data_IF_174373669099
#
_entry.id   IF_174373669099
#
_cell.length_a   1.000
_cell.length_b   1.000
_cell.length_c   1.000
_cell.angle_alpha   90.00
_cell.angle_beta   90.00
_cell.angle_gamma   90.00
#
_symmetry.space_group_name_H-M   'P 1'
#
loop_
_entity.id
_entity.type
_entity.pdbx_description
1 polymer ?
#
# COMPACT_ATOMS: atom_id res chain seq x y z
N UNK A 1 -20.54 0.48 4.01
CA UNK A 1 -19.58 0.89 4.54
C UNK A 1 -18.75 0.18 4.66
N UNK A 2 -17.13 0.31 4.22
CA UNK A 2 -16.22 0.00 3.78
C UNK A 2 -15.29 -0.15 4.94
N UNK A 3 -15.58 -0.95 6.39
CA UNK A 3 -14.79 -1.19 7.48
C UNK A 3 -13.41 -1.77 6.87
N UNK A 4 -12.65 -0.84 7.27
CA UNK A 4 -11.11 -0.49 7.05
C UNK A 4 -10.86 -1.04 8.25
N UNK A 5 -9.74 -2.26 7.96
CA UNK A 5 -9.23 -3.29 9.09
C UNK A 5 -8.23 -2.31 10.28
N UNK A 6 -8.79 -2.71 11.63
CA UNK A 6 -8.43 -2.06 12.51
C UNK A 6 -6.57 -2.64 13.05
N UNK A 7 -5.99 -1.87 13.86
CA UNK A 7 -4.57 -2.30 13.98
C UNK A 7 -4.47 -3.58 14.88
N UNK A 8 -5.78 -3.96 15.81
CA UNK A 8 -5.89 -5.44 16.60
C UNK A 8 -6.50 -6.13 15.35
N UNK A 9 -7.28 -6.14 14.13
CA UNK A 9 -7.36 -7.14 13.20
C UNK A 9 -6.31 -7.26 12.65
N UNK A 10 -5.42 -6.15 12.09
CA UNK A 10 -3.98 -6.30 11.80
C UNK A 10 -3.39 -7.45 12.16
N UNK A 11 -3.10 -7.22 13.58
CA UNK A 11 -2.36 -7.88 14.58
C UNK A 11 -2.37 -9.34 15.08
N UNK A 12 -3.77 -9.85 14.43
CA UNK A 12 -3.90 -10.92 14.70
C UNK A 12 -3.66 -11.26 13.13
N UNK A 13 -3.95 -10.94 11.91
CA UNK A 13 -3.48 -11.41 10.48
C UNK A 13 -2.23 -11.47 10.39
N UNK A 14 -1.17 -11.40 10.95
CA UNK A 14 0.10 -11.35 10.83
C UNK A 14 0.39 -12.25 11.94
N UNK A 15 -0.13 -12.55 12.70
CA UNK A 15 -0.20 -13.74 13.35
C UNK A 15 -0.19 -14.84 13.27
N UNK A 16 -1.31 -14.93 12.37
CA UNK A 16 -2.29 -15.91 11.68
C UNK A 16 -1.35 -16.35 10.33
N UNK A 17 -0.50 -15.23 9.55
CA UNK A 17 0.19 -15.78 8.88
C UNK A 17 1.41 -16.49 9.19
N UNK A 18 1.67 -16.62 10.72
CA UNK A 18 3.41 -17.37 10.74
C UNK A 18 2.95 -18.72 10.91
N UNK A 19 3.72 -19.42 10.48
CA UNK A 19 4.10 -21.10 10.24
C UNK A 19 3.92 -21.57 11.14
N UNK A 20 3.22 -22.53 12.20
CA UNK A 20 2.84 -23.49 13.30
C UNK A 20 4.42 -23.66 13.81
N UNK A 21 4.99 -24.71 12.73
CA UNK A 21 6.27 -25.11 12.80
C UNK A 21 7.44 -24.49 13.36
N UNK A 22 7.62 -22.91 13.15
CA UNK A 22 8.71 -22.11 13.22
C UNK A 22 8.29 -21.71 14.70
N UNK A 23 9.34 -21.68 15.40
CA UNK A 23 9.67 -20.95 16.44
C UNK A 23 10.17 -18.76 16.20
N UNK A 24 9.43 -17.93 16.79
CA UNK A 24 9.29 -16.56 16.46
C UNK A 24 11.33 -16.43 17.19
N UNK A 25 11.62 -15.88 16.58
CA UNK A 25 13.11 -15.23 17.09
C UNK A 25 12.70 -14.26 18.26
N UNK A 26 13.73 -13.76 19.19
CA UNK A 26 13.53 -12.75 20.17
C UNK A 26 12.96 -11.94 19.71
N UNK A 27 13.72 -11.16 18.51
CA UNK A 27 13.10 -9.71 18.19
C UNK A 27 11.66 -9.61 17.87
N UNK A 28 11.70 -10.75 17.14
CA UNK A 28 10.15 -11.08 16.59
C UNK A 28 9.02 -10.92 17.84
N UNK A 29 9.44 -11.88 19.23
CA UNK A 29 8.71 -11.87 19.85
C UNK A 29 8.65 -10.74 21.13
N UNK A 30 9.68 -9.98 20.89
CA UNK A 30 9.61 -8.62 21.73
C UNK A 30 8.48 -7.57 21.55
N UNK A 31 8.61 -7.55 19.70
CA UNK A 31 8.12 -6.33 19.09
C UNK A 31 6.32 -7.27 18.94
N UNK A 32 6.22 -8.27 18.93
CA UNK A 32 4.77 -9.14 18.82
C UNK A 32 4.31 -8.48 20.08
N UNK A 33 5.00 -8.72 21.22
CA UNK A 33 4.89 -8.61 22.98
C UNK A 33 4.49 -6.82 22.82
N UNK A 34 5.43 -6.37 22.69
CA UNK A 34 5.32 -4.40 22.36
C UNK A 34 3.51 -4.49 22.08
N UNK A 35 3.49 -4.82 21.01
CA UNK A 35 2.40 -4.64 20.27
C UNK A 35 1.16 -5.29 21.03
N UNK A 36 0.81 -6.55 21.41
CA UNK A 36 0.25 -6.83 22.24
C UNK A 36 -0.41 -5.91 23.47
N UNK A 37 0.55 -5.39 24.62
CA UNK A 37 0.45 -4.73 25.59
C UNK A 37 -0.34 -3.65 25.20
N UNK A 38 0.79 -2.76 23.56
CA UNK A 38 0.06 -1.12 23.20
C UNK A 38 -1.38 -1.61 22.93
N UNK A 39 -1.88 -2.98 22.43
CA UNK A 39 -3.42 -2.79 22.12
C UNK A 39 -4.10 -3.13 23.21
N UNK A 40 -3.69 -3.20 24.22
CA UNK A 40 -4.88 -3.91 25.58
C UNK A 40 -4.50 -2.81 26.40
N UNK A 41 -3.88 -1.68 26.04
CA UNK A 41 -3.98 -0.22 26.88
C UNK A 41 -2.72 -0.84 28.30
N UNK A 42 -2.12 -1.93 28.32
CA UNK A 42 -1.10 -2.47 29.59
C UNK A 42 -0.34 -1.85 29.32
N UNK A 43 0.79 -1.78 30.41
CA UNK A 43 2.30 -1.55 30.19
C UNK A 43 2.81 -2.61 29.93
N UNK A 44 3.85 -2.52 28.87
CA UNK A 44 4.92 -3.87 29.16
C UNK A 44 5.99 -3.84 30.08
N UNK A 45 6.49 -4.78 30.25
CA UNK A 45 7.29 -5.44 31.40
C UNK A 45 8.67 -4.47 30.53
N UNK A 46 9.56 -4.46 31.72
CA UNK A 46 10.88 -4.05 31.87
C UNK A 46 11.68 -5.05 30.90
N UNK A 47 11.62 -4.92 29.70
CA UNK A 47 12.19 -5.82 28.65
C UNK A 47 13.34 -4.87 28.15
N UNK A 48 14.49 -5.74 27.95
CA UNK A 48 15.85 -4.94 26.70
C UNK A 48 14.88 -4.83 25.29
N UNK A 49 15.57 -3.71 25.03
CA UNK A 49 15.18 -3.46 23.23
C UNK A 49 13.83 -2.41 23.31
N UNK A 50 12.60 -2.70 24.63
CA UNK A 50 11.94 -1.99 24.72
C UNK A 50 11.17 -1.04 23.76
N UNK A 51 12.12 0.00 24.31
CA UNK A 51 12.10 1.84 24.08
C UNK A 51 11.35 1.72 21.90
N UNK A 52 12.81 1.18 21.34
CA UNK A 52 13.03 0.62 19.76
C UNK A 52 11.57 0.29 19.26
N UNK A 53 11.18 -0.95 20.00
CA UNK A 53 10.23 -1.71 19.26
C UNK A 53 8.55 -0.96 19.85
N UNK A 54 9.23 -0.14 21.38
CA UNK A 54 7.61 0.54 21.47
C UNK A 54 7.21 1.83 20.38
N UNK A 55 8.49 2.72 19.84
CA UNK A 55 8.84 3.53 18.66
C UNK A 55 8.17 3.07 17.36
N UNK A 56 8.75 1.75 17.35
CA UNK A 56 8.18 1.28 15.92
C UNK A 56 6.67 0.28 15.70
N UNK A 57 6.25 0.58 17.02
CA UNK A 57 4.62 0.02 17.32
C UNK A 57 3.97 1.38 16.90
N UNK A 58 4.24 2.40 17.72
CA UNK A 58 3.39 3.61 17.62
C UNK A 58 3.22 3.98 16.13
N UNK A 59 4.67 4.05 15.49
CA UNK A 59 4.77 4.50 14.49
C UNK A 59 3.93 4.05 12.93
N UNK A 60 4.07 2.71 13.35
CA UNK A 60 2.99 1.77 12.55
C UNK A 60 1.95 1.79 12.87
N UNK A 61 1.24 2.19 14.15
CA UNK A 61 -0.36 2.22 14.56
C UNK A 61 -0.64 3.52 13.93
N UNK A 62 0.61 4.81 13.92
CA UNK A 62 -0.02 6.05 13.50
C UNK A 62 0.04 5.99 11.68
N UNK A 63 0.98 5.61 11.40
CA UNK A 63 0.87 5.42 9.79
C UNK A 63 -1.05 4.46 9.35
N UNK A 64 -0.88 3.36 9.86
CA UNK A 64 -2.13 3.04 9.66
C UNK A 64 -3.35 3.16 9.93
N UNK A 65 -3.97 4.46 11.35
CA UNK A 65 -4.58 5.07 11.20
C UNK A 65 -5.01 6.60 10.48
N UNK A 66 -3.45 7.50 10.15
CA UNK A 66 -3.50 8.19 8.89
C UNK A 66 -4.31 7.74 7.67
N UNK A 67 -3.68 6.29 7.13
CA UNK A 67 -4.89 5.52 6.20
C UNK A 67 -5.89 5.34 6.46
N UNK A 68 -6.63 5.14 7.58
CA UNK A 68 -8.11 4.88 7.78
C UNK A 68 -8.46 6.40 7.81
N UNK A 69 -8.18 7.80 8.05
CA UNK A 69 -8.68 9.33 8.14
C UNK A 69 -8.61 9.20 6.68
N UNK A 70 -7.84 8.99 5.94
CA UNK A 70 -7.32 9.54 4.76
C UNK A 70 -7.34 8.99 3.00
N UNK A 71 -8.13 7.52 3.37
CA UNK A 71 -8.27 6.30 2.34
C UNK A 71 -6.65 6.51 1.73
N UNK A 72 -5.54 7.08 2.01
CA UNK A 72 -4.62 7.32 1.13
C UNK A 72 -3.21 6.88 2.03
N UNK A 73 -2.26 6.47 2.15
CA UNK A 73 -0.67 6.24 2.63
C UNK A 73 -0.21 7.51 3.01
N UNK A 74 0.25 8.20 3.42
CA UNK A 74 1.23 9.13 3.76
C UNK A 74 2.43 9.35 2.81
N UNK A 75 2.41 10.38 2.30
CA UNK A 75 2.99 10.97 0.78
C UNK A 75 4.35 10.97 1.58
N UNK A 76 5.06 9.70 0.49
CA UNK A 76 6.55 9.47 0.84
C UNK A 76 7.34 10.48 -0.39
N UNK A 77 7.23 11.02 -1.41
CA UNK A 77 7.57 11.52 -2.53
C UNK A 77 6.60 12.56 -2.86
N UNK A 78 7.05 13.56 -3.13
CA UNK A 78 5.75 14.81 -3.47
C UNK A 78 7.03 15.85 -3.88
N UNK A 79 7.00 16.51 -4.96
CA UNK A 79 7.42 18.07 -5.33
C UNK A 79 7.65 18.89 -4.70
N UNK A 80 6.83 18.75 -3.54
CA UNK A 80 7.21 19.88 -2.15
C UNK A 80 7.09 19.48 -0.93
N UNK A 81 8.17 18.72 -0.55
CA UNK A 81 7.46 18.10 1.05
C UNK A 81 7.59 18.93 1.85
N UNK A 82 7.82 20.03 1.83
CA UNK A 82 7.68 21.29 2.96
C UNK A 82 6.40 21.81 2.71
N UNK A 83 5.22 21.54 1.94
CA UNK A 83 3.89 21.96 2.24
C UNK A 83 2.93 20.63 2.94
N UNK A 84 3.29 19.73 3.30
CA UNK A 84 2.68 18.48 4.13
C UNK A 84 2.94 18.86 5.60
N UNK A 85 2.18 18.66 6.07
CA UNK A 85 2.13 18.21 7.86
C UNK A 85 3.53 17.51 8.11
N UNK A 86 3.54 18.25 9.05
CA UNK A 86 5.04 18.03 9.92
C UNK A 86 4.55 15.96 9.84
N UNK A 87 3.44 16.07 10.66
CA UNK A 87 2.85 14.55 10.70
C UNK A 87 3.04 13.61 9.85
N UNK A 88 2.78 14.06 8.77
CA UNK A 88 2.00 13.28 7.49
C UNK A 88 3.86 12.82 7.00
N UNK A 89 4.88 14.13 7.13
CA UNK A 89 6.02 14.03 6.49
C UNK A 89 7.30 12.59 7.00
N UNK A 90 6.97 13.11 8.49
CA UNK A 90 7.46 11.85 9.37
C UNK A 90 6.56 10.41 9.12
N UNK A 91 5.69 10.28 9.10
CA UNK A 91 5.07 8.94 8.45
C UNK A 91 5.39 8.72 7.41
N UNK A 92 5.71 8.90 6.17
CA UNK A 92 6.37 9.42 5.16
C UNK A 92 7.85 8.87 5.34
N UNK A 93 8.64 9.23 5.98
CA UNK A 93 10.03 9.35 6.64
C UNK A 93 10.15 7.64 7.11
N UNK A 94 9.29 7.18 7.89
CA UNK A 94 9.00 6.07 8.44
C UNK A 94 8.97 4.96 7.78
N UNK A 95 8.14 5.38 6.89
CA UNK A 95 7.81 4.09 5.76
C UNK A 95 9.31 3.83 5.03
N UNK A 96 9.93 4.59 4.36
CA UNK A 96 10.81 4.81 3.81
C UNK A 96 11.78 4.35 4.32
N UNK A 97 12.20 4.07 5.73
CA UNK A 97 13.01 3.86 6.88
C UNK A 97 12.47 2.38 6.78
N UNK A 98 10.84 1.60 6.98
CA UNK A 98 11.14 0.46 7.08
C UNK A 98 12.05 -0.26 5.39
N UNK A 99 11.51 0.15 4.71
CA UNK A 99 12.39 -0.50 2.98
C UNK A 99 13.48 -0.52 2.86
N UNK A 100 14.46 0.60 3.38
CA UNK A 100 15.46 0.55 3.29
C UNK A 100 16.58 -0.16 4.71
N UNK A 101 15.93 -0.40 5.81
CA UNK A 101 16.35 -1.10 6.69
C UNK A 101 15.78 -2.57 6.52
N UNK A 102 14.93 -2.69 5.59
CA UNK A 102 14.18 -4.34 5.67
C UNK A 102 14.87 -5.57 6.10
N UNK A 103 16.45 -5.63 5.52
CA UNK A 103 16.87 -7.12 6.39
C UNK A 103 17.71 -6.93 7.78
N UNK A 104 17.32 -5.52 7.88
CA UNK A 104 17.13 -5.14 9.91
C UNK A 104 15.86 -5.59 10.46
N UNK A 105 14.56 -6.15 9.71
CA UNK A 105 13.50 -6.16 10.62
C UNK A 105 13.10 -7.79 10.98
N UNK A 106 12.75 -7.41 12.05
CA UNK A 106 12.53 -8.77 12.56
C UNK A 106 11.23 -9.66 11.91
N UNK A 107 10.74 -10.50 11.58
CA UNK A 107 10.28 -11.42 10.51
C UNK A 107 8.60 -11.09 11.00
N UNK A 108 8.53 -10.93 12.48
CA UNK A 108 7.35 -10.41 12.91
C UNK A 108 7.00 -9.04 12.13
N UNK A 109 7.88 -7.97 12.34
CA UNK A 109 7.63 -6.68 11.42
C UNK A 109 7.33 -7.02 10.27
N UNK A 110 8.21 -7.78 9.51
CA UNK A 110 8.00 -7.92 8.06
C UNK A 110 6.36 -8.75 7.70
N UNK A 111 6.04 -9.14 8.67
CA UNK A 111 4.73 -9.91 8.59
C UNK A 111 3.65 -8.53 9.01
N UNK A 112 3.66 -8.11 9.68
CA UNK A 112 2.78 -6.95 10.09
C UNK A 112 3.13 -5.44 9.23
N UNK A 113 4.20 -5.66 8.41
CA UNK A 113 4.15 -4.63 7.40
C UNK A 113 3.25 -5.23 6.46
N UNK A 114 2.89 -6.45 6.02
CA UNK A 114 2.71 -6.44 4.91
C UNK A 114 1.48 -6.64 4.87
N UNK A 115 0.75 -7.52 6.02
CA UNK A 115 -0.92 -7.46 6.54
C UNK A 115 -1.59 -5.68 6.02
N UNK A 116 -0.50 -5.11 6.61
CA UNK A 116 -0.95 -3.72 6.07
C UNK A 116 -1.69 -3.51 5.16
N UNK A 117 -2.20 -2.36 5.31
CA UNK A 117 -3.04 -1.80 3.89
C UNK A 117 -2.37 -0.56 3.49
N UNK A 118 -1.67 0.22 4.60
CA UNK A 118 -1.76 1.51 4.47
C UNK A 118 0.00 1.21 4.06
N UNK A 119 0.78 0.10 4.00
CA UNK A 119 2.00 -0.37 3.80
C UNK A 119 2.43 -1.04 2.45
N UNK A 120 2.90 -0.68 0.98
CA UNK A 120 3.56 -1.53 0.25
C UNK A 120 4.66 -1.77 0.14
N UNK A 121 5.36 -2.96 -0.10
CA UNK A 121 7.27 -2.75 0.03
C UNK A 121 7.50 -1.82 -1.33
N UNK A 122 6.69 -2.19 -2.63
CA UNK A 122 7.06 -1.23 -3.88
C UNK A 122 5.91 -0.25 -4.08
N UNK A 123 5.78 0.91 -3.93
CA UNK A 123 4.88 2.14 -3.91
C UNK A 123 4.52 2.06 -5.55
N UNK A 124 5.53 2.04 -6.05
CA UNK A 124 6.13 2.22 -7.18
C UNK A 124 4.89 1.56 -8.28
N UNK A 125 5.01 0.10 -7.92
CA UNK A 125 4.27 -0.78 -7.78
C UNK A 125 2.95 -1.05 -7.60
N UNK A 126 2.60 -0.54 -6.67
CA UNK A 126 1.37 -0.27 -5.91
C UNK A 126 0.35 0.65 -6.56
N UNK A 127 1.17 1.84 -6.60
CA UNK A 127 0.50 2.99 -7.75
C UNK A 127 0.01 2.43 -9.15
N UNK A 128 0.98 1.87 -10.08
CA UNK A 128 0.90 1.16 -11.07
C UNK A 128 -0.28 0.26 -11.03
N UNK A 129 -0.62 -0.98 -10.06
CA UNK A 129 -1.96 -1.84 -9.80
C UNK A 129 -2.70 -0.82 -9.46
N UNK A 130 -2.70 0.03 -8.91
CA UNK A 130 -3.85 0.63 -8.43
C UNK A 130 -4.35 2.05 -10.17
N UNK A 131 -3.54 2.17 -10.00
CA UNK A 131 -3.97 2.88 -11.76
C UNK A 131 -4.39 2.09 -12.84
N UNK A 132 -4.14 0.81 -12.96
CA UNK A 132 -4.93 -0.07 -13.71
C UNK A 132 -5.99 -0.48 -13.13
N UNK A 133 -6.09 -0.90 -12.13
CA UNK A 133 -7.61 -1.01 -11.65
C UNK A 133 -8.48 -0.30 -12.12
N UNK A 134 -7.96 1.61 -11.88
CA UNK A 134 -9.05 2.14 -11.72
C UNK A 134 -9.83 2.31 -13.28
N UNK A 135 -8.25 1.99 -14.22
CA UNK A 135 -8.80 1.76 -16.10
C UNK A 135 -9.97 0.82 -16.11
N UNK A 136 -9.66 -0.18 -15.41
CA UNK A 136 -10.77 -1.38 -15.75
C UNK A 136 -12.16 -1.30 -15.28
N UNK A 137 -11.60 -0.59 -13.86
CA UNK A 137 -13.21 -0.14 -13.50
C UNK A 137 -14.28 1.22 -13.87
N UNK A 138 -13.15 1.71 -14.61
CA UNK A 138 -13.85 3.06 -15.18
C UNK A 138 -14.18 2.35 -16.68
N UNK A 139 -13.76 1.10 -17.29
CA UNK A 139 -14.12 0.22 -18.49
C UNK A 139 -15.08 -0.15 -17.84
N UNK A 140 -15.11 -1.11 -16.95
CA UNK A 140 -16.80 -1.29 -16.97
C UNK A 140 -17.84 -0.75 -16.04
N UNK A 141 -17.52 0.63 -15.93
CA UNK A 141 -18.40 1.62 -15.88
C UNK A 141 -19.21 1.97 -16.93
N UNK A 142 -18.24 2.44 -17.90
CA UNK A 142 -18.58 3.35 -18.73
C UNK A 142 -18.54 2.67 -20.36
N UNK A 143 -18.14 1.34 -20.28
CA UNK A 143 -18.29 0.93 -21.95
C UNK A 143 -16.84 1.21 -22.56
N UNK A 144 -16.16 2.31 -22.06
CA UNK A 144 -15.02 2.95 -22.73
C UNK A 144 -13.45 3.40 -21.54
N UNK A 145 -12.58 3.13 -22.04
CA UNK A 145 -11.27 3.79 -21.65
C UNK A 145 -11.01 5.03 -21.34
N UNK A 146 -10.68 5.52 -20.40
CA UNK A 146 -10.57 6.98 -19.60
C UNK A 146 -9.37 7.58 -20.79
N UNK A 147 -10.48 8.81 -20.98
CA UNK A 147 -10.03 10.13 -22.34
C UNK A 147 -9.94 10.86 -21.68
N UNK A 148 -8.69 11.81 -22.38
CA UNK A 148 -8.80 13.39 -21.64
C UNK A 148 -9.78 14.35 -21.61
N UNK A 149 -10.77 14.39 -22.53
CA UNK A 149 -11.80 15.52 -23.35
C UNK A 149 -12.94 15.65 -22.02
N UNK A 150 -13.42 16.67 -21.39
CA UNK A 150 -14.45 16.68 -20.70
C UNK A 150 -14.43 16.61 -19.13
N UNK A 151 -13.46 15.64 -18.83
CA UNK A 151 -13.29 14.60 -17.73
C UNK A 151 -12.98 15.36 -16.49
N UNK A 152 -13.70 14.58 -15.48
CA UNK A 152 -13.40 15.06 -13.64
C UNK A 152 -11.99 15.22 -13.83
N UNK A 153 -11.43 15.91 -13.08
CA UNK A 153 -9.78 15.92 -12.41
C UNK A 153 -9.36 14.80 -12.28
N UNK A 154 -10.38 13.49 -12.01
CA UNK A 154 -9.77 12.05 -11.53
C UNK A 154 -9.73 11.31 -12.91
N UNK A 155 -10.32 11.26 -13.43
CA UNK A 155 -10.50 10.64 -14.70
C UNK A 155 -9.41 11.13 -15.61
N UNK A 156 -8.92 12.89 -16.10
CA UNK A 156 -8.01 13.36 -16.57
C UNK A 156 -6.58 12.80 -16.38
N UNK A 157 -6.43 12.88 -14.91
CA UNK A 157 -5.25 11.97 -14.09
C UNK A 157 -5.30 10.47 -14.70
N UNK A 158 -6.52 9.98 -14.84
CA UNK A 158 -6.43 8.33 -15.01
C UNK A 158 -6.18 8.19 -16.80
N UNK A 159 -6.26 9.26 -17.67
CA UNK A 159 -6.41 9.27 -18.96
C UNK A 159 -5.20 9.29 -19.26
N UNK A 160 -4.52 9.80 -18.68
CA UNK A 160 -3.12 10.84 -18.42
C UNK A 160 -1.93 9.78 -18.53
N UNK A 161 -2.22 9.05 -17.28
CA UNK A 161 -1.67 7.77 -16.70
C UNK A 161 -1.53 6.51 -18.10
N UNK A 162 -2.77 6.40 -18.42
CA UNK A 162 -3.03 5.22 -19.84
C UNK A 162 -2.52 5.62 -20.98
N UNK A 163 -2.33 6.71 -21.04
CA UNK A 163 -1.74 7.62 -22.92
C UNK A 163 0.08 7.34 -22.43
N UNK A 164 0.92 7.23 -21.12
CA UNK A 164 1.79 7.16 -20.76
C UNK A 164 2.38 5.77 -20.76
N UNK A 165 1.52 4.68 -20.66
CA UNK A 165 1.38 3.32 -20.36
C UNK A 165 1.27 3.00 -21.75
N UNK A 166 0.52 2.90 -22.40
CA UNK A 166 -0.12 2.86 -24.04
C UNK A 166 1.21 2.92 -24.68
N UNK A 167 2.08 4.40 -25.01
CA UNK A 167 3.14 4.75 -25.40
C UNK A 167 4.49 4.05 -25.05
N UNK A 168 4.20 3.43 -23.11
CA UNK A 168 5.62 2.78 -23.36
C UNK A 168 5.91 0.95 -23.72
N UNK A 169 4.15 0.67 -24.13
CA UNK A 169 3.76 -0.44 -24.63
C UNK A 169 4.52 -0.37 -26.18
N UNK A 170 3.92 0.99 -26.54
CA UNK A 170 4.24 0.75 -28.15
C UNK A 170 5.57 0.85 -27.93
N UNK A 171 6.70 1.76 -27.13
CA UNK A 171 8.02 1.22 -27.39
C UNK A 171 8.19 0.41 -27.05
N UNK A 172 8.25 -0.43 -26.56
CA UNK A 172 8.60 -1.75 -26.08
C UNK A 172 9.35 -1.79 -25.25
N UNK A 173 9.21 -0.87 -23.86
CA UNK A 173 10.15 -0.47 -22.65
C UNK A 173 9.20 -0.49 -21.30
N UNK A 174 8.24 -1.41 -21.75
CA UNK A 174 7.20 -1.59 -20.62
C UNK A 174 7.62 -3.18 -20.08
N UNK A 175 7.81 -3.35 -19.14
CA UNK A 175 7.90 -5.00 -18.40
C UNK A 175 6.86 -6.09 -18.90
N UNK A 176 7.26 -7.20 -19.04
CA UNK A 176 6.31 -7.64 -19.94
C UNK A 176 4.91 -8.13 -19.00
N UNK A 177 4.90 -8.59 -17.72
CA UNK A 177 3.51 -8.98 -17.22
C UNK A 177 3.01 -7.52 -17.32
N UNK A 178 3.27 -6.43 -17.13
CA UNK A 178 2.28 -4.99 -17.23
C UNK A 178 2.19 -4.68 -18.92
N UNK A 179 2.63 -5.01 -19.81
CA UNK A 179 2.09 -5.45 -21.11
C UNK A 179 1.19 -6.39 -21.54
N UNK A 180 1.31 -7.67 -20.45
CA UNK A 180 0.32 -8.36 -20.81
C UNK A 180 -1.08 -8.29 -20.42
N UNK A 181 -1.13 -6.98 -18.90
CA UNK A 181 -2.24 -6.63 -18.72
C UNK A 181 -2.51 -5.76 -19.16
N UNK A 182 -2.28 -4.96 -19.67
CA UNK A 182 -2.59 -3.78 -20.58
C UNK A 182 -3.40 -3.88 -22.19
N UNK A 183 -2.54 -5.18 -22.67
CA UNK A 183 -2.59 -5.36 -23.54
C UNK A 183 -4.47 -6.32 -23.37
N UNK A 184 -4.70 -6.61 -22.15
CA UNK A 184 -6.00 -7.28 -22.05
C UNK A 184 -6.76 -6.33 -21.78
N UNK A 185 -6.29 -5.26 -21.10
CA UNK A 185 -7.11 -4.23 -21.09
C UNK A 185 -7.73 -3.53 -22.65
N UNK A 186 -6.76 -3.67 -23.35
CA UNK A 186 -7.60 -2.90 -24.47
C UNK A 186 -8.04 -3.77 -25.28
N UNK A 187 -8.07 -5.16 -25.54
CA UNK A 187 -9.00 -6.08 -25.75
C UNK A 187 -9.94 -6.10 -25.29
N UNK A 188 -10.66 -5.96 -24.34
CA UNK A 188 -11.56 -5.99 -22.98
C UNK A 188 -12.50 -4.47 -23.48
N UNK A 189 -11.87 -3.81 -24.15
CA UNK A 189 -12.02 -2.38 -24.33
C UNK A 189 -13.01 -2.54 -25.97
N UNK A 190 -12.21 -3.50 -26.83
CA UNK A 190 -12.58 -3.56 -28.14
C UNK A 190 -13.97 -4.53 -28.11
N UNK A 191 -14.08 -5.50 -27.09
CA UNK A 191 -14.97 -6.63 -26.95
C UNK A 191 -16.30 -5.68 -26.59
N UNK A 192 -16.12 -5.14 -25.35
CA UNK A 192 -17.46 -3.82 -25.20
C UNK A 192 -18.19 -3.10 -25.99
N UNK A 193 -17.13 -2.81 -27.09
CA UNK A 193 -17.16 -1.93 -28.33
C UNK A 193 -18.14 -2.66 -29.55
N UNK A 194 -18.21 -3.76 -29.71
CA UNK A 194 -18.86 -4.44 -30.46
C UNK A 194 -19.56 -5.06 -29.90
N UNK A 195 -20.05 -5.17 -29.17
CA UNK A 195 -21.41 -6.10 -28.04
C UNK A 195 -22.60 -5.22 -28.79
N UNK A 196 -23.47 -6.19 -28.98
CA UNK A 196 -24.94 -5.74 -29.54
C UNK A 196 -25.76 -4.80 -29.28
N UNK A 197 -26.00 -4.03 -29.35
CA UNK A 197 -27.10 -2.71 -29.38
C UNK A 197 -28.31 -3.06 -28.64
#
# INVERSE_FOLDING_TARGET
>A
MQTHPTPSELYRRAIASWPPAEHWDNASLLVRRIEAHHLTGTAPPPIPGRRLATTWVRSLHRHEQFWRDHLQPPRERTRNLSTLPQSERLLGEWARRQRRTEHRLSRYQILRLEVSPSFAWDPRERAWINNYDACHRHLRKTGTLPYLAGASPEQFALARWLGRQLHALKDGTLPPDRAALLQGLITDSRLVQDGPS
#
